data_IF_645815496768
#
_entry.id   IF_645815496768
#
_cell.length_a   1.000
_cell.length_b   1.000
_cell.length_c   1.000
_cell.angle_alpha   90.00
_cell.angle_beta   90.00
_cell.angle_gamma   90.00
#
_symmetry.space_group_name_H-M   'P 1'
#
loop_
_entity.id
_entity.type
_entity.pdbx_description
1 polymer ?
#
# COMPACT_ATOMS: atom_id res chain seq x y z
N UNK A 1 36.80 -1.62 9.16
CA UNK A 1 35.72 -1.66 7.69
C UNK A 1 34.69 -2.64 7.89
N UNK A 2 34.02 -3.11 9.12
CA UNK A 2 33.21 -4.26 8.73
C UNK A 2 31.88 -4.28 9.05
N UNK A 3 31.67 -2.56 10.02
CA UNK A 3 30.20 -1.80 10.55
C UNK A 3 29.70 -1.88 9.54
N UNK A 4 30.11 -1.13 8.49
CA UNK A 4 29.30 -0.15 7.31
C UNK A 4 28.67 -1.53 6.25
N UNK A 5 29.19 -2.53 5.93
CA UNK A 5 28.82 -3.50 4.91
C UNK A 5 28.02 -4.44 5.78
N UNK A 6 27.59 -4.78 7.21
CA UNK A 6 26.45 -5.43 7.87
C UNK A 6 25.22 -4.60 8.05
N UNK A 7 25.17 -3.01 7.96
CA UNK A 7 24.43 -2.32 8.29
C UNK A 7 23.62 -1.93 6.51
N UNK A 8 24.66 -1.96 5.56
CA UNK A 8 24.04 -1.91 4.50
C UNK A 8 23.14 -3.65 3.96
N UNK A 9 23.51 -4.26 4.23
CA UNK A 9 22.72 -5.74 3.65
C UNK A 9 21.56 -5.66 4.85
N UNK A 10 21.32 -5.33 5.77
CA UNK A 10 20.17 -4.91 6.85
C UNK A 10 19.15 -3.97 5.45
N UNK A 11 19.81 -3.26 5.27
CA UNK A 11 18.53 -2.18 4.79
C UNK A 11 18.23 -2.97 3.30
N UNK A 12 19.19 -3.42 2.80
CA UNK A 12 18.40 -3.72 1.44
C UNK A 12 17.33 -5.73 1.55
N UNK A 13 17.69 -6.05 2.74
CA UNK A 13 16.73 -6.71 2.94
C UNK A 13 15.45 -6.60 3.87
N UNK A 14 15.26 -5.38 4.37
CA UNK A 14 13.99 -4.81 4.60
C UNK A 14 13.82 -3.96 3.46
N UNK A 15 14.31 -3.46 2.47
CA UNK A 15 13.41 -2.43 1.65
C UNK A 15 12.73 -3.65 0.13
N UNK A 16 13.70 -4.63 0.47
CA UNK A 16 13.02 -5.89 -0.16
C UNK A 16 11.59 -6.73 0.44
N UNK A 17 11.97 -6.37 1.45
CA UNK A 17 10.68 -6.92 2.24
C UNK A 17 9.80 -6.19 2.47
N UNK A 18 9.50 -4.36 2.13
CA UNK A 18 9.15 -3.79 2.01
C UNK A 18 8.13 -3.57 0.99
N UNK A 19 9.11 -3.90 -0.10
CA UNK A 19 8.68 -3.88 -1.50
C UNK A 19 7.40 -5.19 -1.84
N UNK A 20 7.34 -6.56 -0.90
CA UNK A 20 7.00 -7.43 -1.28
C UNK A 20 5.61 -7.02 -0.47
N UNK A 21 5.84 -6.43 0.42
CA UNK A 21 4.33 -5.85 1.12
C UNK A 21 3.27 -4.75 0.18
N UNK A 22 4.46 -4.05 -0.31
CA UNK A 22 3.64 -3.13 -1.23
C UNK A 22 3.25 -3.66 -2.47
N UNK A 23 3.74 -4.51 -3.25
CA UNK A 23 2.96 -5.54 -4.60
C UNK A 23 2.07 -6.20 -3.68
N UNK A 24 1.90 -6.75 -2.80
CA UNK A 24 0.58 -7.33 -2.16
C UNK A 24 -0.12 -6.53 -1.96
N UNK A 25 0.08 -5.30 -1.24
CA UNK A 25 -1.20 -4.33 -0.81
C UNK A 25 -1.98 -3.68 -2.06
N UNK A 26 -1.24 -3.74 -3.18
CA UNK A 26 -1.33 -3.12 -4.10
C UNK A 26 -2.21 -3.91 -4.77
N UNK A 27 -2.02 -5.19 -5.39
CA UNK A 27 -3.50 -6.43 -5.48
C UNK A 27 -4.43 -6.51 -4.64
N UNK A 28 -4.00 -5.94 -3.06
CA UNK A 28 -5.45 -6.67 -2.34
C UNK A 28 -6.06 -5.49 -2.18
N UNK A 29 -5.52 -4.04 -3.15
CA UNK A 29 -6.04 -2.68 -3.01
C UNK A 29 -7.21 -3.02 -4.23
N UNK A 30 -6.40 -3.49 -5.28
CA UNK A 30 -7.37 -3.33 -6.79
C UNK A 30 -8.58 -4.68 -6.52
N UNK A 31 -8.46 -5.28 -5.34
CA UNK A 31 -9.33 -6.85 -5.14
C UNK A 31 -10.61 -6.07 -4.97
N UNK A 32 -10.30 -5.09 -3.50
CA UNK A 32 -11.31 -4.57 -2.61
C UNK A 32 -12.28 -3.22 -2.91
N UNK A 33 -11.31 -2.22 -4.31
CA UNK A 33 -11.90 -1.27 -4.69
C UNK A 33 -12.21 -1.20 -5.93
N UNK A 34 -12.71 -0.45 -6.52
CA UNK A 34 -13.23 -0.34 -8.01
C UNK A 34 -13.13 0.89 -8.26
N UNK A 35 -12.78 0.88 -9.53
CA UNK A 35 -12.41 2.14 -10.57
C UNK A 35 -11.28 3.07 -9.89
N UNK A 36 -10.31 2.59 -9.47
CA UNK A 36 -8.72 3.07 -8.77
C UNK A 36 -8.01 3.37 -10.37
N UNK A 37 -7.28 4.78 -10.26
CA UNK A 37 -6.42 4.77 -11.09
C UNK A 37 -5.32 4.94 -10.94
N UNK A 38 -5.01 5.85 -9.69
CA UNK A 38 -3.49 5.56 -8.93
C UNK A 38 -3.29 4.99 -7.19
N UNK A 39 -2.51 4.59 -6.98
CA UNK A 39 -2.18 4.31 -5.74
C UNK A 39 -0.97 4.65 -5.57
N UNK A 40 -1.09 5.63 -4.11
CA UNK A 40 0.52 6.31 -3.66
C UNK A 40 0.45 5.35 -2.59
N UNK A 41 1.63 5.12 -1.82
CA UNK A 41 1.97 3.81 -1.13
C UNK A 41 3.56 4.96 -0.32
N UNK A 42 3.23 5.60 1.11
CA UNK A 42 4.23 5.91 1.32
C UNK A 42 4.85 5.64 3.02
N UNK A 43 5.42 5.98 3.69
CA UNK A 43 5.49 5.58 5.06
C UNK A 43 5.51 4.36 5.56
N UNK A 44 6.30 3.72 5.03
CA UNK A 44 6.09 1.94 5.32
C UNK A 44 6.56 2.33 6.80
N UNK A 45 6.14 1.16 7.47
CA UNK A 45 6.34 1.03 9.06
C UNK A 45 6.24 -0.05 9.48
N UNK A 46 7.45 -0.96 10.16
CA UNK A 46 7.62 -2.59 10.59
C UNK A 46 7.31 -2.19 12.09
N UNK A 47 6.29 -3.28 12.41
CA UNK A 47 6.56 -2.95 13.82
C UNK A 47 7.44 -4.03 13.88
N UNK A 48 8.63 -4.21 15.52
CA UNK A 48 9.73 -4.89 15.48
C UNK A 48 9.49 -6.53 15.58
N UNK A 49 9.63 -7.29 14.65
CA UNK A 49 9.58 -8.62 14.74
C UNK A 49 8.90 -9.73 15.93
N UNK A 50 8.04 -10.26 15.81
CA UNK A 50 6.94 -10.37 14.92
C UNK A 50 5.97 -9.50 15.11
N UNK A 51 5.91 -8.26 13.77
CA UNK A 51 5.71 -6.98 13.79
C UNK A 51 4.98 -7.25 12.82
N UNK A 52 3.51 -5.92 13.07
CA UNK A 52 2.53 -5.75 11.35
C UNK A 52 2.89 -4.86 10.87
N UNK A 53 3.42 -4.54 9.80
CA UNK A 53 3.56 -3.93 8.29
C UNK A 53 2.38 -3.05 8.35
N UNK A 54 2.68 -1.71 8.67
CA UNK A 54 1.82 -0.61 7.96
C UNK A 54 2.47 0.60 7.05
N UNK A 55 1.37 0.82 5.90
CA UNK A 55 1.79 2.63 5.57
C UNK A 55 0.76 3.29 5.49
N UNK A 56 0.99 4.51 5.21
CA UNK A 56 -0.48 5.66 4.36
C UNK A 56 -0.02 5.47 3.05
N UNK A 57 -1.38 5.08 2.75
CA UNK A 57 -1.78 5.05 1.22
C UNK A 57 -2.43 6.02 0.44
N UNK A 58 -2.36 6.55 -0.69
CA UNK A 58 -3.38 7.60 -1.48
C UNK A 58 -4.07 7.09 -2.39
N UNK A 59 -5.15 6.83 -2.63
CA UNK A 59 -6.12 6.02 -3.69
C UNK A 59 -6.85 7.18 -4.60
N UNK A 60 -6.68 7.39 -5.53
CA UNK A 60 -7.06 8.14 -6.69
C UNK A 60 -8.17 7.63 -7.77
N UNK A 61 -9.36 7.86 -7.81
CA UNK A 61 -10.40 7.22 -8.53
C UNK A 61 -11.43 7.91 -9.63
N UNK A 62 -11.71 6.93 -10.09
CA UNK A 62 -11.79 7.53 -11.99
C UNK A 62 -12.84 8.82 -11.92
N UNK A 63 -13.60 9.10 -10.88
CA UNK A 63 -14.31 9.90 -10.49
C UNK A 63 -14.35 10.88 -10.00
N UNK A 64 -12.94 11.00 -9.70
CA UNK A 64 -12.21 12.05 -9.17
C UNK A 64 -11.90 12.35 -7.56
N UNK A 65 -12.60 10.68 -6.95
CA UNK A 65 -12.08 11.55 -5.46
C UNK A 65 -11.03 11.01 -4.98
N UNK A 66 -10.27 11.34 -4.13
CA UNK A 66 -9.06 11.12 -3.43
C UNK A 66 -8.77 10.82 -1.88
N UNK A 67 -8.62 9.96 -1.80
CA UNK A 67 -8.32 9.55 -0.27
C UNK A 67 -7.23 9.49 -0.17
N UNK A 68 -6.51 9.63 1.31
CA UNK A 68 -5.41 9.39 1.82
C UNK A 68 -5.39 9.04 3.49
N UNK A 69 -5.48 7.69 3.72
CA UNK A 69 -5.60 7.24 4.99
C UNK A 69 -4.30 5.84 5.41
N UNK A 70 -4.53 5.61 6.66
CA UNK A 70 -3.27 4.79 7.22
C UNK A 70 -4.09 3.96 7.01
N UNK A 71 -3.17 2.23 6.63
CA UNK A 71 -3.79 1.12 6.92
C UNK A 71 -2.73 -0.27 7.49
N UNK A 72 -3.21 -1.38 7.88
CA UNK A 72 -1.83 -2.40 8.12
C UNK A 72 -2.17 -3.25 7.04
N UNK A 73 -1.25 -4.10 6.48
CA UNK A 73 -1.52 -5.21 5.51
C UNK A 73 -0.88 -6.32 6.14
N UNK A 74 -1.26 -7.55 5.58
CA UNK A 74 -0.60 -8.80 5.89
C UNK A 74 -0.55 -9.48 4.74
N UNK A 75 0.68 -10.36 4.22
CA UNK A 75 1.36 -10.23 2.81
C UNK A 75 -0.02 -11.63 2.50
N UNK A 76 -1.14 -12.58 3.08
CA UNK A 76 -1.77 -13.38 2.99
C UNK A 76 -3.43 -13.07 2.90
N UNK A 77 -3.17 -11.68 2.83
CA UNK A 77 -5.08 -10.99 2.34
C UNK A 77 -4.94 -10.65 0.85
N UNK A 78 -5.82 -11.09 0.34
CA UNK A 78 -6.30 -11.36 -1.40
C UNK A 78 -7.25 -9.53 -1.23
N UNK A 79 -7.57 -9.51 -0.41
CA UNK A 79 -8.65 -7.75 -0.08
C UNK A 79 -8.02 -7.34 1.21
N UNK A 80 -7.95 -5.93 0.96
CA UNK A 80 -7.60 -5.22 1.93
C UNK A 80 -9.20 -4.19 2.37
N UNK A 81 -9.80 -3.47 3.12
CA UNK A 81 -10.37 -2.94 3.28
C UNK A 81 -10.23 -2.27 4.78
N UNK A 82 -9.01 -2.63 5.07
CA UNK A 82 -8.92 -2.17 6.58
C UNK A 82 -8.29 -0.35 6.42
N UNK A 83 -9.58 0.48 7.05
CA UNK A 83 -8.68 2.06 6.47
C UNK A 83 -8.91 2.82 7.87
N UNK A 84 -8.30 3.21 8.19
CA UNK A 84 -8.34 4.34 9.68
C UNK A 84 -8.71 5.80 9.15
N UNK A 85 -10.42 5.89 8.99
CA UNK A 85 -11.28 6.91 8.09
C UNK A 85 -11.64 7.29 8.89
N UNK A 86 -12.39 9.04 8.89
CA UNK A 86 -13.55 9.05 9.25
C UNK A 86 -14.83 8.80 8.57
N UNK A 87 -15.78 9.29 8.85
CA UNK A 87 -17.18 8.59 8.04
C UNK A 87 -17.87 9.31 7.03
N UNK A 88 -17.05 10.42 6.58
CA UNK A 88 -17.40 11.03 4.73
C UNK A 88 -16.23 10.18 4.32
N UNK A 89 -15.00 9.86 4.64
CA UNK A 89 -13.74 9.33 3.52
C UNK A 89 -14.43 7.58 3.80
N UNK A 90 -15.10 6.87 4.78
CA UNK A 90 -15.30 5.44 5.17
C UNK A 90 -16.52 5.51 3.51
N UNK A 91 -17.57 6.34 3.87
CA UNK A 91 -18.28 6.66 2.68
C UNK A 91 -18.04 6.51 1.22
N UNK A 92 -16.86 7.33 1.08
CA UNK A 92 -16.36 7.30 -0.01
C UNK A 92 -15.97 5.76 -1.02
N UNK A 93 -15.00 5.31 0.26
CA UNK A 93 -14.37 3.82 0.32
C UNK A 93 -15.67 2.69 0.00
N UNK A 94 -16.28 2.89 0.77
CA UNK A 94 -17.55 1.94 0.21
C UNK A 94 -18.81 1.91 -1.00
N UNK A 95 -18.31 3.89 -1.41
CA UNK A 95 -19.30 3.91 -2.85
C UNK A 95 -18.50 3.35 -3.62
N UNK A 96 -16.78 2.59 -3.56
CA UNK A 96 -15.85 2.16 -4.44
C UNK A 96 -16.03 0.79 -4.28
N UNK A 97 -16.47 -0.11 -3.53
CA UNK A 97 -16.36 -1.78 -3.36
C UNK A 97 -16.66 -1.89 -4.51
N UNK A 98 -15.50 -3.03 -4.65
CA UNK A 98 -15.44 -3.94 -5.78
C UNK A 98 -14.24 -4.14 -6.41
N UNK A 99 -13.96 -4.69 -7.73
CA UNK A 99 -12.38 -4.73 -8.14
C UNK A 99 -12.43 -4.08 -9.30
N UNK A 100 -10.94 -3.39 -9.30
CA UNK A 100 -10.05 -2.70 -10.28
C UNK A 100 -9.43 -3.49 -11.33
N UNK A 101 -9.79 -4.14 -12.49
CA UNK A 101 -9.26 -4.82 -13.62
C UNK A 101 -8.84 -4.42 -14.56
N UNK A 102 -8.41 -2.57 -14.68
CA UNK A 102 -8.14 -2.06 -15.30
C UNK A 102 -6.12 -1.59 -15.09
N UNK A 103 -5.60 -1.43 -15.82
CA UNK A 103 -4.04 -0.44 -15.33
C UNK A 103 -4.46 0.38 -14.09
N UNK A 104 -3.32 0.20 -13.18
CA UNK A 104 -3.64 1.26 -11.85
C UNK A 104 -1.93 1.76 -12.25
N UNK A 105 -1.74 3.13 -12.00
CA UNK A 105 -0.85 3.87 -11.69
C UNK A 105 0.05 3.74 -10.39
N UNK A 106 1.13 2.89 -9.84
CA UNK A 106 1.67 2.93 -8.39
C UNK A 106 2.75 4.05 -8.46
N UNK A 107 2.85 4.09 -7.13
CA UNK A 107 3.73 4.76 -6.79
C UNK A 107 4.40 3.88 -5.54
N UNK A 108 5.27 3.99 -5.43
CA UNK A 108 5.96 2.74 -4.30
C UNK A 108 6.69 4.17 -3.12
N UNK A 109 6.96 3.78 -1.86
CA UNK A 109 7.44 4.58 -0.85
C UNK A 109 9.02 4.36 -1.21
N UNK A 110 9.61 4.52 -2.23
CA UNK A 110 10.98 4.63 -2.55
C UNK A 110 11.04 5.81 -3.88
N UNK A 111 9.60 6.23 -4.48
CA UNK A 111 9.26 7.05 -5.53
C UNK A 111 9.59 6.14 -6.65
N UNK A 112 9.53 4.92 -7.14
CA UNK A 112 9.70 4.17 -8.01
C UNK A 112 8.02 4.09 -8.47
N UNK A 113 7.53 4.50 -9.80
CA UNK A 113 6.74 4.53 -10.76
C UNK A 113 6.71 2.69 -10.91
N UNK A 114 5.25 2.31 -11.27
CA UNK A 114 4.80 0.55 -11.64
C UNK A 114 3.71 1.18 -12.51
N UNK A 115 2.99 0.65 -13.48
CA UNK A 115 1.74 0.24 -14.01
C UNK A 115 1.74 -0.92 -13.83
N UNK A 116 0.62 -1.51 -12.98
CA UNK A 116 -0.30 -2.94 -12.55
C UNK A 116 -1.48 -3.06 -12.72
#
# INVERSE_FOLDING_TARGET
MAFSLNGNIQKNKEAERNRQYEVSLVKALKNSYRDIEKIEISSPDYSVPPGDWSCTVQLSFSDGQVIKYRMGHSLYLDRNQSAVVNAVESEILASHYGSTESNVKVIFSDGKENVE
#
